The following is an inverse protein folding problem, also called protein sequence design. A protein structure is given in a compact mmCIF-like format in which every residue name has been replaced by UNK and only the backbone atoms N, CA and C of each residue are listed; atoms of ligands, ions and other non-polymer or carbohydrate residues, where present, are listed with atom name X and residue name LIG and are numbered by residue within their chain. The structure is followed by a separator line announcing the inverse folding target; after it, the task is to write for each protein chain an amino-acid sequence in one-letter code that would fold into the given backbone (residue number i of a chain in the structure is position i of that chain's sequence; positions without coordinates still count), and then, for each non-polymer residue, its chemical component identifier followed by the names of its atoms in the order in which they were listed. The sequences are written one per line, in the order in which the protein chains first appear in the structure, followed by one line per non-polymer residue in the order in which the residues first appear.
data_IF_256102779524
#
_entry.id   IF_256102779524
#
_cell.length_a   1.000
_cell.length_b   1.000
_cell.length_c   1.000
_cell.angle_alpha   90.00
_cell.angle_beta   90.00
_cell.angle_gamma   90.00
#
_symmetry.space_group_name_H-M   'P 1'
#
loop_
_entity.id
_entity.type
_entity.pdbx_description
1 polymer ?
#
# COMPACT_ATOMS: atom_id res chain seq x y z
N UNK A 1 -26.40 37.96 3.80
CA UNK A 1 -26.06 36.52 3.65
C UNK A 1 -26.64 35.48 3.22
N UNK A 2 -27.90 35.49 3.57
CA UNK A 2 -29.01 34.26 3.32
C UNK A 2 -29.66 34.30 1.37
N UNK A 3 -29.32 35.80 0.99
CA UNK A 3 -29.90 35.96 0.04
C UNK A 3 -28.95 36.09 -1.06
N UNK A 4 -27.49 35.56 -0.16
CA UNK A 4 -26.49 35.44 -1.63
C UNK A 4 -26.29 34.20 -2.13
N UNK A 5 -26.53 33.06 -0.78
CA UNK A 5 -26.33 31.67 -0.72
C UNK A 5 -27.79 31.31 -1.46
N UNK A 6 -29.04 31.86 -1.66
CA UNK A 6 -30.02 31.06 -2.28
C UNK A 6 -29.40 31.89 -4.14
N UNK A 7 -28.56 32.28 -4.16
CA UNK A 7 -28.43 32.88 -6.07
C UNK A 7 -27.31 32.05 -6.23
N UNK A 8 -26.56 31.52 -5.26
CA UNK A 8 -25.46 30.32 -5.83
C UNK A 8 -25.82 29.14 -5.66
N UNK A 9 -26.63 28.92 -4.67
CA UNK A 9 -27.49 27.63 -5.48
C UNK A 9 -28.40 27.59 -6.58
N UNK A 10 -28.84 28.44 -6.64
CA UNK A 10 -29.79 28.50 -8.03
C UNK A 10 -29.15 28.33 -9.21
N UNK A 11 -28.09 28.49 -9.12
CA UNK A 11 -27.13 28.96 -10.28
C UNK A 11 -26.06 27.39 -10.06
N UNK A 12 -25.74 26.88 -9.21
CA UNK A 12 -25.56 25.39 -9.05
C UNK A 12 -26.30 24.52 -9.54
N UNK A 13 -27.91 25.08 -9.30
CA UNK A 13 -28.78 23.90 -9.56
C UNK A 13 -29.24 24.24 -11.25
N UNK A 14 -29.45 25.42 -11.87
CA UNK A 14 -29.29 25.42 -13.69
C UNK A 14 -27.73 24.89 -14.02
N UNK A 15 -26.74 24.65 -13.59
CA UNK A 15 -25.70 24.01 -13.40
C UNK A 15 -25.53 22.76 -13.97
N UNK A 16 -26.55 22.11 -12.90
CA UNK A 16 -26.69 20.78 -12.67
C UNK A 16 -27.71 20.23 -13.42
N UNK A 17 -28.80 21.13 -13.65
CA UNK A 17 -30.21 20.52 -14.93
C UNK A 17 -30.06 20.65 -15.96
N UNK A 18 -28.75 21.76 -16.89
CA UNK A 18 -28.46 21.76 -17.80
C UNK A 18 -27.49 20.86 -18.36
N UNK A 19 -26.59 20.04 -17.26
CA UNK A 19 -26.15 18.80 -17.23
C UNK A 19 -27.17 17.63 -17.73
N UNK A 20 -28.24 17.18 -17.10
CA UNK A 20 -29.14 16.42 -17.17
C UNK A 20 -29.94 16.50 -18.86
N UNK A 21 -30.06 17.91 -19.53
CA UNK A 21 -31.05 17.77 -20.27
C UNK A 21 -29.84 17.98 -21.85
N UNK A 22 -28.71 17.56 -21.83
CA UNK A 22 -27.93 17.66 -22.99
C UNK A 22 -27.90 18.69 -23.89
N UNK A 23 -28.09 19.84 -23.39
CA UNK A 23 -27.96 21.20 -24.27
C UNK A 23 -26.40 21.93 -24.85
N UNK A 24 -26.54 21.82 -26.48
CA UNK A 24 -25.32 22.18 -26.49
C UNK A 24 -24.98 23.82 -25.92
N UNK A 25 -23.71 24.13 -25.36
CA UNK A 25 -23.41 25.75 -25.35
C UNK A 25 -23.13 26.06 -26.65
N UNK A 26 -23.81 27.33 -27.03
CA UNK A 26 -23.19 27.82 -28.21
C UNK A 26 -22.07 28.72 -27.94
N UNK A 27 -21.19 28.63 -29.20
CA UNK A 27 -19.76 29.14 -29.15
C UNK A 27 -19.31 30.33 -28.80
N UNK A 28 -20.89 31.52 -28.60
CA UNK A 28 -20.47 32.82 -28.69
C UNK A 28 -20.61 33.37 -27.00
N UNK A 29 -20.85 33.04 -26.03
CA UNK A 29 -20.66 34.08 -24.57
C UNK A 29 -19.31 33.80 -23.65
N UNK A 30 -18.73 35.33 -24.32
CA UNK A 30 -17.30 35.65 -23.04
C UNK A 30 -17.94 36.05 -21.74
N UNK A 31 -18.67 35.07 -21.27
CA UNK A 31 -18.97 35.93 -19.47
C UNK A 31 -18.36 34.36 -19.37
N UNK A 32 -17.35 34.43 -18.81
CA UNK A 32 -16.78 34.06 -17.56
C UNK A 32 -17.08 34.26 -16.29
N UNK A 33 -17.71 33.18 -15.75
CA UNK A 33 -18.42 33.86 -14.06
C UNK A 33 -17.01 34.25 -13.39
N UNK A 34 -16.92 34.98 -12.51
CA UNK A 34 -16.00 36.01 -12.25
C UNK A 34 -16.25 36.05 -10.59
N UNK A 35 -15.78 35.11 -10.16
CA UNK A 35 -16.23 35.09 -8.25
C UNK A 35 -15.47 35.97 -8.11
N UNK A 36 -15.90 37.19 -7.01
CA UNK A 36 -14.78 38.02 -6.12
C UNK A 36 -14.08 36.95 -5.14
N UNK A 37 -13.01 38.00 -4.11
CA UNK A 37 -12.84 37.02 -3.23
C UNK A 37 -13.28 36.74 -2.18
N UNK A 38 -14.36 37.49 -1.83
CA UNK A 38 -15.34 37.06 -0.53
C UNK A 38 -16.03 36.15 -1.17
N UNK A 39 -16.41 35.81 -1.97
CA UNK A 39 -17.73 34.68 -2.70
C UNK A 39 -16.91 33.27 -2.44
N UNK A 40 -15.30 33.52 -2.97
CA UNK A 40 -14.89 32.37 -3.02
C UNK A 40 -14.02 31.69 -1.88
N UNK A 41 -13.91 32.95 -0.62
CA UNK A 41 -14.11 32.49 0.71
C UNK A 41 -14.83 31.78 1.32
N UNK A 42 -16.42 32.28 0.80
CA UNK A 42 -17.74 31.17 1.31
C UNK A 42 -18.43 30.04 0.87
N UNK A 43 -17.25 29.83 -0.58
CA UNK A 43 -17.36 28.41 -1.36
C UNK A 43 -16.92 27.37 -0.07
N UNK A 44 -17.99 26.53 0.04
CA UNK A 44 -17.07 24.76 0.45
C UNK A 44 -15.85 24.43 -0.28
N UNK A 45 -15.22 24.06 0.10
CA UNK A 45 -13.98 23.54 0.30
C UNK A 45 -13.82 22.62 -1.15
N UNK A 46 -15.06 21.72 -1.75
CA UNK A 46 -14.75 21.07 -2.78
C UNK A 46 -15.34 22.20 -3.81
N UNK A 47 -16.23 22.95 -3.96
CA UNK A 47 -15.93 24.08 -4.89
C UNK A 47 -15.05 24.59 -5.82
N UNK A 48 -14.47 25.25 -4.65
CA UNK A 48 -12.99 26.09 -4.47
C UNK A 48 -11.80 24.90 -5.61
N UNK A 49 -12.08 23.70 -5.71
CA UNK A 49 -10.83 23.12 -6.17
C UNK A 49 -11.35 22.52 -7.41
N UNK A 50 -12.15 23.26 -8.74
CA UNK A 50 -12.69 22.43 -9.34
C UNK A 50 -13.03 23.82 -10.47
N UNK A 51 -12.77 23.71 -11.70
CA UNK A 51 -13.03 24.55 -13.01
C UNK A 51 -13.10 23.96 -14.53
N UNK A 52 -13.99 24.40 -15.06
CA UNK A 52 -14.60 24.05 -16.68
C UNK A 52 -13.65 24.38 -17.69
N UNK A 53 -12.90 23.28 -18.19
CA UNK A 53 -12.50 23.58 -19.31
C UNK A 53 -12.85 22.69 -20.60
N UNK A 54 -13.46 23.23 -21.50
CA UNK A 54 -14.03 22.25 -23.05
C UNK A 54 -14.92 21.16 -22.60
N UNK A 55 -16.16 22.05 -21.78
CA UNK A 55 -16.98 20.67 -21.14
C UNK A 55 -16.41 19.35 -20.21
N UNK A 56 -15.06 19.77 -19.94
CA UNK A 56 -14.60 19.13 -18.67
C UNK A 56 -14.78 19.30 -17.45
N UNK A 57 -15.12 18.92 -16.10
CA UNK A 57 -14.93 19.31 -15.47
C UNK A 57 -13.84 18.58 -14.35
N UNK A 58 -12.67 19.89 -14.14
CA UNK A 58 -11.19 19.75 -13.63
C UNK A 58 -11.26 19.78 -12.49
N UNK A 59 -10.56 19.11 -11.72
CA UNK A 59 -10.13 19.34 -10.56
C UNK A 59 -8.68 19.70 -10.19
N UNK A 60 -8.48 20.83 -9.47
CA UNK A 60 -7.19 21.18 -8.66
C UNK A 60 -6.75 20.97 -7.43
N UNK A 61 -5.98 21.26 -7.34
CA UNK A 61 -5.18 20.97 -5.95
C UNK A 61 -4.01 22.19 -5.75
N UNK A 62 -4.02 22.84 -4.35
CA UNK A 62 -2.91 23.64 -3.68
C UNK A 62 -1.66 23.21 -3.15
N UNK A 63 -0.73 22.93 -4.07
CA UNK A 63 0.37 21.89 -3.31
C UNK A 63 0.78 22.72 -2.08
N UNK A 64 1.78 22.42 -0.95
CA UNK A 64 2.60 23.13 -0.32
C UNK A 64 3.29 24.07 -0.01
N UNK A 65 3.95 24.03 -1.39
CA UNK A 65 4.64 25.56 -2.12
C UNK A 65 4.06 26.02 -2.79
N UNK A 66 2.82 26.35 -2.44
CA UNK A 66 1.40 27.10 -3.06
C UNK A 66 1.63 27.29 -4.83
N UNK A 67 2.11 26.23 -5.50
CA UNK A 67 1.36 26.30 -6.44
C UNK A 67 -0.03 25.27 -6.63
N UNK A 68 -0.35 26.10 -7.97
CA UNK A 68 -1.94 24.96 -8.49
C UNK A 68 -1.36 24.34 -9.55
N UNK A 69 -2.21 22.90 -8.80
CA UNK A 69 -2.21 22.20 -10.07
C UNK A 69 -3.40 21.60 -10.52
N UNK A 70 -3.59 21.19 -11.67
CA UNK A 70 -4.55 20.64 -12.13
C UNK A 70 -4.37 19.38 -13.48
N UNK A 71 -5.08 18.14 -13.31
CA UNK A 71 -4.83 17.01 -13.97
C UNK A 71 -6.44 16.53 -14.22
N UNK A 72 -5.91 16.12 -15.15
CA UNK A 72 -7.42 14.74 -16.41
C UNK A 72 -6.61 13.47 -16.43
N UNK A 73 -6.68 12.46 -16.38
CA UNK A 73 -6.63 11.18 -16.56
C UNK A 73 -7.73 10.22 -17.33
N UNK A 74 -8.11 9.71 -18.22
CA UNK A 74 -8.87 9.12 -19.14
C UNK A 74 -8.00 8.21 -20.30
N UNK A 75 -8.58 7.58 -20.40
CA UNK A 75 -8.10 6.23 -21.17
C UNK A 75 -7.15 6.50 -22.17
N UNK A 76 -7.14 7.84 -23.26
CA UNK A 76 -6.21 7.74 -23.77
C UNK A 76 -5.69 9.56 -23.83
N UNK A 77 -6.21 10.18 -22.60
CA UNK A 77 -5.49 11.18 -22.21
C UNK A 77 -5.20 12.03 -20.96
N UNK A 78 -3.48 12.24 -20.84
CA UNK A 78 -2.97 12.70 -19.74
C UNK A 78 -3.32 14.17 -19.75
N UNK A 79 -3.71 15.19 -19.54
CA UNK A 79 -3.37 16.80 -19.21
C UNK A 79 -2.99 16.90 -17.94
N UNK A 80 -1.54 17.52 -17.34
CA UNK A 80 -1.52 18.14 -16.24
C UNK A 80 -1.09 19.03 -16.80
N UNK A 81 -1.38 20.29 -15.73
CA UNK A 81 -0.67 21.91 -15.89
C UNK A 81 -0.72 22.00 -14.20
N UNK A 82 0.55 23.06 -14.24
CA UNK A 82 0.92 23.95 -13.20
C UNK A 82 1.23 25.23 -12.80
N UNK A 83 0.61 26.23 -11.90
CA UNK A 83 1.03 27.47 -12.01
C UNK A 83 1.49 28.11 -10.66
N UNK A 84 1.98 29.44 -10.87
CA UNK A 84 2.02 30.14 -9.33
C UNK A 84 0.51 30.80 -8.88
N UNK A 85 -0.31 30.54 -9.84
CA UNK A 85 -1.25 31.14 -9.74
C UNK A 85 -2.61 30.46 -10.55
N UNK A 86 -3.38 30.59 -10.09
CA UNK A 86 -4.69 30.10 -10.64
C UNK A 86 -4.95 29.94 -12.32
N UNK A 87 -5.03 31.65 -12.69
CA UNK A 87 -5.10 31.75 -14.11
C UNK A 87 -3.85 31.43 -14.78
N UNK A 88 -3.04 31.39 -14.53
CA UNK A 88 -1.57 30.69 -14.96
C UNK A 88 -1.86 29.43 -15.16
N UNK A 89 -2.32 28.55 -13.91
CA UNK A 89 -2.36 27.22 -14.25
C UNK A 89 -3.55 26.77 -15.32
N UNK A 90 -4.72 27.26 -14.94
CA UNK A 90 -5.80 27.30 -15.84
C UNK A 90 -5.51 27.17 -17.40
N UNK A 91 -4.62 28.71 -17.79
CA UNK A 91 -4.47 28.72 -19.09
C UNK A 91 -3.73 27.91 -19.81
N UNK A 92 -2.35 27.39 -19.31
CA UNK A 92 -1.67 26.14 -19.25
C UNK A 92 -2.51 24.75 -19.35
N UNK A 93 -3.50 24.84 -18.68
CA UNK A 93 -4.53 23.58 -18.71
C UNK A 93 -5.27 23.30 -19.99
N UNK A 94 -5.70 24.47 -20.49
CA UNK A 94 -6.38 24.89 -21.52
C UNK A 94 -5.78 24.53 -22.90
N UNK A 95 -4.57 25.44 -23.17
CA UNK A 95 -3.71 25.00 -24.17
C UNK A 95 -2.98 23.76 -24.49
N UNK A 96 -2.68 22.84 -23.43
CA UNK A 96 -2.66 21.43 -23.04
C UNK A 96 -3.80 20.56 -23.77
N UNK A 97 -4.66 21.34 -23.43
CA UNK A 97 -6.07 19.99 -23.42
C UNK A 97 -6.57 20.35 -24.91
N UNK A 98 -6.35 22.11 -25.58
CA UNK A 98 -6.33 22.22 -26.99
C UNK A 98 -5.42 21.65 -28.47
N UNK A 99 -4.11 21.85 -27.72
CA UNK A 99 -3.09 20.85 -28.44
C UNK A 99 -3.03 19.32 -28.31
N UNK A 100 -3.95 18.71 -27.73
CA UNK A 100 -3.92 17.37 -27.48
C UNK A 100 -5.13 17.13 -28.13
N UNK A 101 -6.12 18.30 -28.63
CA UNK A 101 -7.08 17.50 -29.22
C UNK A 101 -6.81 17.87 -31.55
N UNK A 102 -5.84 19.07 -30.79
CA UNK A 102 -5.19 19.30 -32.53
C UNK A 102 -4.45 18.45 -32.98
N UNK A 103 -3.47 17.84 -31.73
CA UNK A 103 -2.85 16.39 -32.40
C UNK A 103 -3.78 15.23 -32.85
N UNK A 104 -4.75 15.76 -32.22
CA UNK A 104 -5.47 14.00 -32.62
C UNK A 104 -6.71 13.98 -33.93
N UNK A 105 -6.21 15.13 -34.68
CA UNK A 105 -6.85 15.03 -35.91
C UNK A 105 -5.69 15.10 -37.35
N UNK A 106 -4.02 14.99 -36.92
CA UNK A 106 -3.33 14.29 -37.21
C UNK A 106 -3.29 12.61 -37.47
N UNK A 107 -4.28 11.96 -37.90
CA UNK A 107 -3.90 10.35 -37.28
C UNK A 107 -2.53 9.93 -38.07
N UNK A 108 -1.97 9.01 -37.64
CA UNK A 108 -1.44 8.14 -38.26
C UNK A 108 -2.27 7.01 -38.01
N UNK A 109 -2.69 6.07 -39.02
CA UNK A 109 -3.46 5.18 -38.87
C UNK A 109 -3.02 3.88 -38.53
N UNK A 110 -3.10 4.43 -36.84
CA UNK A 110 -2.77 2.91 -35.91
C UNK A 110 -4.16 1.99 -36.26
N UNK A 111 -3.81 0.54 -36.89
CA UNK A 111 -5.11 -0.23 -36.64
C UNK A 111 -5.43 0.09 -35.73
N UNK A 112 -6.89 0.19 -36.14
CA UNK A 112 -8.15 0.25 -34.66
C UNK A 112 -8.28 -1.24 -34.54
N UNK A 113 -7.34 -1.65 -33.14
CA UNK A 113 -8.05 -3.26 -33.49
C UNK A 113 -9.30 -3.01 -32.87
N UNK A 114 -10.00 -3.96 -33.30
CA UNK A 114 -11.31 -3.88 -32.89
C UNK A 114 -11.48 -4.45 -31.48
N UNK A 115 -11.85 -3.66 -30.47
CA UNK A 115 -12.15 -3.73 -29.37
C UNK A 115 -13.27 -4.88 -29.44
N UNK A 116 -12.83 -5.96 -28.96
CA UNK A 116 -13.76 -6.84 -28.58
C UNK A 116 -14.80 -6.67 -27.67
N UNK A 117 -16.13 -6.58 -27.71
CA UNK A 117 -17.22 -6.30 -26.98
C UNK A 117 -17.26 -7.30 -25.57
N UNK A 118 -17.29 -6.96 -24.47
CA UNK A 118 -17.29 -7.05 -23.44
C UNK A 118 -17.47 -8.17 -23.17
N UNK A 119 -19.23 -8.97 -23.81
CA UNK A 119 -19.68 -10.31 -23.62
C UNK A 119 -18.66 -11.20 -24.73
N UNK A 120 -17.56 -10.78 -25.39
CA UNK A 120 -16.47 -11.77 -26.09
C UNK A 120 -15.58 -12.00 -25.43
N UNK A 121 -15.27 -11.74 -24.40
CA UNK A 121 -13.72 -11.36 -23.66
C UNK A 121 -13.67 -12.38 -22.67
N UNK A 122 -13.32 -13.10 -22.65
CA UNK A 122 -12.84 -14.36 -21.26
C UNK A 122 -12.43 -13.17 -20.56
N UNK A 123 -13.06 -13.55 -18.86
CA UNK A 123 -12.57 -13.31 -17.44
C UNK A 123 -10.84 -13.87 -17.69
N UNK A 124 -10.27 -14.97 -17.58
CA UNK A 124 -9.22 -15.58 -17.44
C UNK A 124 -8.26 -15.03 -18.79
N UNK A 125 -8.88 -14.68 -20.21
CA UNK A 125 -7.84 -13.86 -20.73
C UNK A 125 -7.62 -12.95 -20.29
N UNK A 126 -8.88 -11.36 -19.65
CA UNK A 126 -8.51 -10.36 -19.14
C UNK A 126 -8.10 -10.44 -18.14
N UNK A 127 -7.78 -11.33 -17.36
CA UNK A 127 -7.04 -11.38 -15.59
C UNK A 127 -5.86 -11.79 -16.22
N UNK A 128 -5.05 -12.29 -17.22
CA UNK A 128 -3.98 -12.64 -17.53
C UNK A 128 -3.41 -11.26 -18.13
N UNK A 129 -3.67 -10.47 -18.89
CA UNK A 129 -3.48 -9.43 -18.85
C UNK A 129 -3.17 -8.47 -18.20
N UNK A 130 -4.14 -8.65 -17.00
CA UNK A 130 -3.96 -7.88 -15.58
C UNK A 130 -2.47 -8.47 -14.94
N UNK A 131 -2.22 -9.60 -14.87
CA UNK A 131 -1.02 -10.42 -14.41
C UNK A 131 0.15 -9.58 -15.04
N UNK A 132 0.04 -9.29 -16.27
CA UNK A 132 1.85 -9.37 -16.96
C UNK A 132 1.54 -7.92 -16.94
N UNK A 133 0.61 -6.55 -16.41
CA UNK A 133 0.78 -5.60 -16.22
C UNK A 133 1.06 -5.76 -14.45
N UNK A 134 0.76 -6.24 -13.40
CA UNK A 134 1.57 -6.84 -12.15
C UNK A 134 2.75 -7.03 -12.61
N UNK A 135 3.08 -8.10 -13.16
CA UNK A 135 4.46 -8.78 -13.33
C UNK A 135 5.76 -7.50 -13.19
N UNK A 136 5.30 -6.12 -14.27
CA UNK A 136 5.96 -5.26 -14.31
C UNK A 136 5.95 -4.04 -13.25
N UNK A 137 4.86 -4.04 -12.28
CA UNK A 137 5.11 -3.06 -11.73
C UNK A 137 4.68 -3.16 -10.18
N UNK A 138 5.01 -4.68 -9.56
CA UNK A 138 4.85 -5.27 -8.36
C UNK A 138 6.20 -5.89 -8.47
N UNK A 139 6.95 -6.12 -7.08
CA UNK A 139 8.28 -6.72 -6.25
C UNK A 139 7.66 -8.45 -6.51
N UNK A 140 8.48 -9.24 -7.47
CA UNK A 140 8.63 -10.44 -7.30
C UNK A 140 7.54 -11.51 -6.55
N UNK A 141 7.66 -10.81 -4.93
CA UNK A 141 7.23 -11.90 -4.17
C UNK A 141 5.45 -11.57 -4.31
N UNK A 142 4.87 -10.56 -4.46
CA UNK A 142 4.23 -10.08 -4.80
C UNK A 142 2.94 -10.38 -5.75
N UNK A 143 3.64 -10.63 -6.73
CA UNK A 143 3.13 -11.27 -8.10
C UNK A 143 3.23 -12.27 -7.70
N UNK A 144 3.83 -13.17 -7.74
CA UNK A 144 3.84 -14.85 -7.36
C UNK A 144 2.71 -15.04 -6.51
N UNK A 145 2.21 -14.36 -5.59
CA UNK A 145 1.04 -14.70 -4.92
C UNK A 145 -0.23 -14.33 -5.54
N UNK A 146 -0.35 -13.02 -6.44
CA UNK A 146 -1.65 -12.61 -8.03
C UNK A 146 -1.41 -14.36 -8.74
N UNK A 147 -0.42 -14.72 -8.87
CA UNK A 147 -0.54 -15.48 -10.01
C UNK A 147 -1.05 -17.22 -9.74
N UNK A 148 -0.35 -17.14 -8.14
CA UNK A 148 -1.08 -18.59 -7.71
C UNK A 148 -2.49 -18.16 -6.91
N UNK A 149 -2.84 -17.02 -6.61
CA UNK A 149 -4.44 -16.56 -6.23
C UNK A 149 -5.33 -16.67 -7.69
N UNK A 150 -4.47 -16.14 -9.04
CA UNK A 150 -5.45 -16.62 -10.29
C UNK A 150 -5.61 -17.42 -10.45
N UNK A 151 -3.99 -18.54 -10.64
CA UNK A 151 -4.29 -20.09 -11.13
C UNK A 151 -5.50 -20.87 -10.17
N UNK A 152 -5.02 -21.04 -8.89
CA UNK A 152 -5.87 -21.76 -7.58
C UNK A 152 -7.26 -21.22 -7.70
N UNK A 153 -7.35 -20.28 -7.66
CA UNK A 153 -8.64 -19.20 -7.07
C UNK A 153 -10.02 -19.04 -7.91
N UNK A 154 -9.11 -17.99 -8.81
CA UNK A 154 -9.84 -17.42 -9.67
C UNK A 154 -9.80 -18.02 -11.20
N UNK A 155 -8.71 -18.97 -11.66
CA UNK A 155 -9.15 -19.33 -13.00
C UNK A 155 -10.16 -20.65 -13.49
N UNK A 156 -10.23 -21.06 -12.47
CA UNK A 156 -10.78 -22.54 -12.48
C UNK A 156 -12.37 -22.38 -11.78
N UNK A 157 -12.42 -21.08 -11.07
CA UNK A 157 -14.18 -20.71 -10.71
C UNK A 157 -14.48 -19.60 -11.84
N UNK A 158 -14.01 -19.10 -13.03
CA UNK A 158 -14.48 -18.16 -13.96
C UNK A 158 -13.96 -18.71 -15.40
N UNK A 159 -13.19 -19.92 -15.74
CA UNK A 159 -12.61 -20.32 -16.79
C UNK A 159 -13.51 -19.93 -18.10
N UNK A 160 -14.81 -20.24 -18.35
CA UNK A 160 -15.84 -20.32 -19.18
C UNK A 160 -16.90 -18.57 -19.36
N UNK A 161 -16.10 -17.46 -18.25
CA UNK A 161 -17.23 -16.55 -17.83
C UNK A 161 -16.60 -15.55 -18.70
N UNK A 162 -17.53 -14.76 -19.65
CA UNK A 162 -16.93 -13.38 -19.66
C UNK A 162 -16.89 -12.38 -18.99
N UNK A 163 -16.17 -11.55 -18.99
CA UNK A 163 -16.56 -10.02 -18.30
C UNK A 163 -18.02 -9.79 -17.89
N UNK A 164 -18.44 -9.68 -18.92
CA UNK A 164 -19.95 -9.50 -18.79
C UNK A 164 -20.88 -10.05 -17.95
N UNK A 165 -20.85 -11.88 -18.10
CA UNK A 165 -21.51 -12.74 -17.30
C UNK A 165 -21.25 -12.82 -16.11
N UNK A 166 -20.44 -12.70 -15.42
CA UNK A 166 -20.02 -12.47 -13.97
C UNK A 166 -20.79 -10.95 -13.36
N UNK A 167 -21.46 -11.84 -12.66
CA UNK A 167 -22.47 -10.73 -11.93
C UNK A 167 -22.17 -10.43 -10.87
N UNK A 168 -22.12 -9.47 -9.72
CA UNK A 168 -22.36 -9.10 -8.57
C UNK A 168 -22.37 -10.31 -7.75
N UNK A 169 -23.62 -10.94 -8.01
CA UNK A 169 -23.80 -12.15 -7.05
C UNK A 169 -23.46 -13.18 -7.00
N UNK A 170 -23.07 -13.70 -7.89
CA UNK A 170 -21.50 -14.55 -8.84
C UNK A 170 -20.26 -14.68 -7.40
N UNK A 171 -20.13 -13.08 -7.61
CA UNK A 171 -18.76 -12.70 -6.56
C UNK A 171 -19.22 -12.81 -5.49
N UNK A 172 -19.98 -12.54 -5.23
CA UNK A 172 -20.57 -12.36 -3.32
C UNK A 172 -20.99 -13.93 -2.97
N UNK A 173 -21.53 -14.78 -4.00
CA UNK A 173 -21.48 -16.06 -3.54
C UNK A 173 -20.18 -16.89 -3.64
N UNK A 174 -18.97 -16.74 -4.58
CA UNK A 174 -18.27 -16.75 -4.21
C UNK A 174 -17.08 -16.62 -3.23
N UNK A 175 -17.27 -15.48 -2.49
CA UNK A 175 -16.30 -14.88 -1.55
C UNK A 175 -16.94 -15.30 0.00
N UNK A 176 -18.39 -15.57 -0.35
CA UNK A 176 -19.04 -15.91 1.24
C UNK A 176 -18.76 -17.40 0.91
N UNK A 177 -18.91 -18.17 0.50
CA UNK A 177 -18.32 -19.30 0.10
C UNK A 177 -16.79 -19.91 0.94
N UNK A 178 -16.18 -19.00 0.37
CA UNK A 178 -14.70 -19.07 0.95
C UNK A 178 -14.66 -18.52 2.36
N UNK A 179 -15.57 -17.79 3.05
CA UNK A 179 -15.35 -17.01 4.49
C UNK A 179 -16.48 -18.51 5.29
N UNK A 180 -17.32 -18.74 4.59
CA UNK A 180 -18.02 -20.06 5.16
C UNK A 180 -16.74 -21.07 5.70
N UNK A 181 -15.77 -21.78 5.16
CA UNK A 181 -14.90 -22.07 5.49
C UNK A 181 -13.86 -21.79 6.38
N UNK A 182 -14.06 -20.48 6.83
CA UNK A 182 -13.10 -19.77 8.00
C UNK A 182 -12.27 -19.23 7.61
N UNK A 183 -12.18 -18.97 5.95
CA UNK A 183 -10.95 -18.38 5.36
C UNK A 183 -10.88 -16.83 5.08
N UNK A 184 -11.38 -16.10 5.82
CA UNK A 184 -11.57 -14.58 5.58
C UNK A 184 -10.65 -14.16 4.98
N UNK A 185 -9.26 -14.22 5.52
CA UNK A 185 -8.52 -13.10 4.74
C UNK A 185 -8.28 -13.67 3.08
N UNK A 186 -8.37 -14.80 2.85
CA UNK A 186 -8.23 -15.61 1.93
C UNK A 186 -8.86 -14.55 0.84
N UNK A 187 -10.36 -14.83 1.58
CA UNK A 187 -11.57 -13.49 0.49
C UNK A 187 -11.57 -12.44 0.14
N UNK A 188 -11.01 -11.66 1.35
CA UNK A 188 -10.40 -10.45 1.39
C UNK A 188 -9.51 -10.07 0.00
N UNK A 189 -8.51 -11.33 0.25
CA UNK A 189 -7.04 -10.98 -0.88
C UNK A 189 -7.72 -11.12 -2.28
N UNK A 190 -8.85 -12.11 -2.63
CA UNK A 190 -9.51 -12.53 -3.80
C UNK A 190 -10.08 -10.94 -3.87
N UNK A 191 -10.83 -10.65 -3.55
CA UNK A 191 -12.01 -9.50 -3.43
C UNK A 191 -11.09 -8.33 -3.81
N UNK A 192 -10.29 -7.94 -3.24
CA UNK A 192 -9.30 -7.03 -3.46
C UNK A 192 -8.66 -6.87 -5.09
N UNK A 193 -8.11 -8.39 -5.95
CA UNK A 193 -7.47 -8.72 -6.73
C UNK A 193 -8.45 -8.91 -7.69
N UNK A 194 -10.25 -9.20 -7.63
CA UNK A 194 -11.18 -9.08 -8.30
C UNK A 194 -11.61 -7.56 -8.62
N UNK A 195 -11.24 -6.80 -7.75
CA UNK A 195 -11.56 -5.27 -7.57
C UNK A 195 -10.60 -4.69 -8.91
N UNK A 196 -9.32 -4.78 -8.42
CA UNK A 196 -8.32 -4.37 -9.57
C UNK A 196 -8.63 -5.31 -11.00
N UNK A 197 -9.06 -6.34 -11.50
CA UNK A 197 -9.31 -6.57 -12.16
C UNK A 197 -10.62 -6.10 -13.09
N UNK A 198 -11.81 -5.71 -12.42
CA UNK A 198 -12.93 -5.79 -13.01
C UNK A 198 -13.29 -3.87 -13.03
N UNK A 199 -12.08 -3.23 -12.05
CA UNK A 199 -11.93 -1.99 -12.25
C UNK A 199 -10.79 -0.87 -13.56
N UNK A 200 -10.19 -2.27 -13.67
CA UNK A 200 -9.55 -2.02 -15.26
C UNK A 200 -10.51 -2.49 -16.16
N UNK A 201 -11.05 -3.13 -16.16
CA UNK A 201 -11.65 -3.61 -16.99
C UNK A 201 -13.22 -2.88 -17.00
N UNK A 202 -13.86 -2.47 -16.15
CA UNK A 202 -14.27 -0.85 -16.24
C UNK A 202 -14.16 0.08 -17.27
N UNK A 203 -13.09 0.31 -16.88
CA UNK A 203 -12.40 1.71 -17.96
C UNK A 203 -12.17 1.34 -19.53
N UNK A 204 -11.69 -0.11 -19.38
CA UNK A 204 -11.36 -0.46 -20.85
C UNK A 204 -12.45 -0.96 -21.88
N UNK A 205 -13.50 -1.19 -21.18
CA UNK A 205 -14.82 -1.69 -22.23
C UNK A 205 -15.84 -0.91 -21.40
N UNK A 206 -16.04 0.37 -20.85
CA UNK A 206 -17.25 1.01 -20.48
C UNK A 206 -18.36 0.24 -19.75
N UNK A 207 -17.88 -1.07 -18.80
CA UNK A 207 -18.64 -1.85 -18.05
C UNK A 207 -19.01 -1.19 -16.71
N UNK A 208 -19.89 -1.23 -15.91
CA UNK A 208 -20.24 -1.49 -14.55
C UNK A 208 -19.13 -2.28 -13.65
N UNK A 209 -18.39 -2.18 -13.00
CA UNK A 209 -17.77 -2.54 -12.31
C UNK A 209 -18.28 -3.98 -11.24
N UNK A 210 -18.69 -5.31 -11.13
CA UNK A 210 -19.79 -5.76 -10.59
C UNK A 210 -19.08 -5.95 -9.03
N UNK A 211 -17.97 -5.51 -8.66
CA UNK A 211 -17.39 -5.61 -7.76
C UNK A 211 -17.86 -4.42 -6.45
N UNK A 212 -18.28 -3.39 -7.47
CA UNK A 212 -18.77 -2.18 -6.78
C UNK A 212 -19.43 -2.21 -5.38
N UNK A 213 -20.44 -3.00 -5.31
CA UNK A 213 -21.30 -3.26 -4.18
C UNK A 213 -21.78 -4.94 -4.03
N UNK A 214 -19.88 -5.35 -3.81
CA UNK A 214 -19.90 -6.82 -3.38
C UNK A 214 -19.63 -6.12 -1.89
N UNK A 215 -20.25 -6.85 -0.85
CA UNK A 215 -19.79 -6.49 1.03
C UNK A 215 -18.76 -7.69 1.36
N UNK A 216 -18.05 -7.62 2.37
CA UNK A 216 -17.49 -8.59 2.98
C UNK A 216 -17.84 -8.09 4.47
N UNK A 217 -18.05 -9.65 5.34
CA UNK A 217 -18.27 -8.83 6.42
C UNK A 217 -16.25 -8.37 7.34
N UNK A 218 -17.11 -7.52 8.36
CA UNK A 218 -15.57 -7.05 8.90
C UNK A 218 -14.89 -8.14 9.59
N UNK A 219 -13.43 -8.86 9.36
CA UNK A 219 -13.10 -10.12 10.63
C UNK A 219 -11.45 -9.03 10.61
N UNK A 220 -11.29 -9.39 12.09
CA UNK A 220 -10.65 -8.84 12.89
C UNK A 220 -9.43 -9.75 13.12
N UNK A 221 -8.81 -10.21 12.16
CA UNK A 221 -7.25 -11.19 12.30
C UNK A 221 -7.05 -11.03 13.96
N UNK A 222 -6.35 -12.02 14.15
CA UNK A 222 -5.56 -12.21 15.44
C UNK A 222 -4.52 -11.45 15.39
N UNK A 223 -4.21 -10.75 16.24
CA UNK A 223 -2.90 -10.20 16.62
C UNK A 223 -1.50 -10.87 16.91
N UNK A 224 -0.26 -10.86 16.12
CA UNK A 224 0.41 -11.84 16.79
C UNK A 224 0.70 -11.12 18.28
N UNK A 225 1.30 -11.91 19.58
CA UNK A 225 1.56 -11.84 20.56
C UNK A 225 2.98 -12.42 21.13
N UNK A 226 3.56 -11.25 22.30
CA UNK A 226 4.88 -11.78 22.48
C UNK A 226 4.89 -12.92 22.97
N UNK A 227 6.25 -13.61 23.08
CA UNK A 227 6.41 -14.77 23.82
C UNK A 227 6.35 -14.35 25.16
N UNK A 228 5.78 -15.39 26.35
CA UNK A 228 5.90 -15.15 27.55
C UNK A 228 7.57 -15.61 27.96
N UNK A 229 7.78 -15.16 29.33
CA UNK A 229 9.17 -15.17 30.02
C UNK A 229 9.69 -16.37 29.54
N UNK A 230 8.64 -17.92 30.08
CA UNK A 230 8.85 -19.38 30.21
C UNK A 230 9.17 -19.22 28.73
N UNK A 231 8.36 -18.79 27.98
CA UNK A 231 8.56 -19.33 26.67
C UNK A 231 9.72 -19.09 25.70
N UNK A 232 10.12 -17.68 26.26
CA UNK A 232 11.15 -17.14 25.69
C UNK A 232 12.58 -17.99 25.97
N UNK A 233 12.69 -18.22 27.71
CA UNK A 233 13.72 -18.96 28.16
C UNK A 233 13.61 -20.66 27.56
N UNK A 234 12.55 -21.03 27.34
CA UNK A 234 12.33 -22.14 27.01
C UNK A 234 13.04 -22.41 24.97
N UNK A 235 12.79 -21.24 24.66
CA UNK A 235 13.18 -20.97 22.80
C UNK A 235 14.63 -20.62 23.18
N UNK A 236 15.27 -19.76 23.82
CA UNK A 236 16.65 -20.10 23.98
C UNK A 236 17.56 -21.07 24.82
N UNK A 237 17.06 -21.91 25.90
CA UNK A 237 17.71 -22.81 25.93
C UNK A 237 16.96 -24.04 24.76
N UNK A 238 16.63 -24.32 24.19
CA UNK A 238 16.20 -24.96 22.68
C UNK A 238 17.50 -25.01 21.89
N UNK A 239 17.79 -23.24 21.77
CA UNK A 239 18.58 -23.01 20.80
C UNK A 239 19.93 -23.32 21.08
N UNK A 240 20.44 -22.90 22.31
CA UNK A 240 21.72 -22.89 23.29
C UNK A 240 22.10 -24.90 22.90
N UNK A 241 21.37 -25.38 23.55
CA UNK A 241 21.24 -27.07 23.55
C UNK A 241 21.22 -27.92 22.32
N UNK A 242 20.97 -27.35 20.93
CA UNK A 242 20.60 -27.58 20.11
C UNK A 242 21.56 -27.05 18.34
N UNK A 243 22.88 -26.75 18.82
CA UNK A 243 23.16 -25.67 18.00
C UNK A 243 23.78 -26.22 16.55
N UNK A 244 23.73 -27.68 16.70
CA UNK A 244 23.79 -27.86 15.18
C UNK A 244 22.72 -28.54 14.06
N UNK A 245 21.68 -28.01 14.57
CA UNK A 245 19.88 -28.04 14.25
C UNK A 245 19.70 -26.53 13.31
N UNK A 246 19.58 -26.94 12.10
CA UNK A 246 19.36 -25.62 11.11
C UNK A 246 18.23 -25.03 12.05
N UNK A 247 18.50 -23.51 11.84
CA UNK A 247 17.52 -22.68 12.07
C UNK A 247 17.24 -21.86 13.67
N UNK A 248 18.15 -22.94 14.44
CA UNK A 248 18.36 -22.27 15.79
C UNK A 248 19.31 -20.68 15.68
N UNK A 249 20.11 -20.66 15.60
CA UNK A 249 20.54 -19.23 15.08
C UNK A 249 19.87 -18.13 14.91
N UNK A 250 18.97 -18.70 13.58
CA UNK A 250 18.08 -17.81 12.97
C UNK A 250 16.94 -17.52 14.53
N UNK A 251 16.83 -18.04 14.95
CA UNK A 251 15.75 -18.11 15.78
C UNK A 251 15.85 -17.17 17.14
N UNK A 252 17.44 -17.46 17.57
CA UNK A 252 18.08 -16.06 18.50
C UNK A 252 18.19 -14.75 17.64
N UNK A 253 18.68 -14.66 16.56
CA UNK A 253 18.82 -13.46 15.83
C UNK A 253 17.49 -12.58 15.63
N UNK A 254 16.45 -13.25 15.45
CA UNK A 254 14.89 -12.49 15.23
C UNK A 254 14.97 -12.22 16.91
N UNK A 255 14.95 -13.58 17.67
CA UNK A 255 14.42 -13.40 19.31
C UNK A 255 15.38 -11.65 19.59
N UNK A 256 16.20 -11.59 19.17
CA UNK A 256 17.01 -10.48 20.38
C UNK A 256 17.25 -9.19 19.27
N UNK A 257 17.03 -9.28 18.45
CA UNK A 257 17.63 -8.00 17.31
C UNK A 257 15.86 -7.74 16.62
N UNK A 258 14.92 -8.56 16.76
CA UNK A 258 13.42 -7.84 16.26
C UNK A 258 13.82 -8.20 14.68
N UNK A 259 14.68 -8.47 13.79
CA UNK A 259 14.66 -8.86 12.86
C UNK A 259 13.21 -9.75 11.98
N UNK A 260 12.85 -8.84 10.77
CA UNK A 260 11.76 -9.78 10.33
C UNK A 260 12.65 -10.96 9.56
N UNK A 261 12.35 -12.45 9.53
CA UNK A 261 12.63 -13.54 8.71
C UNK A 261 13.34 -13.25 7.47
N UNK A 262 12.51 -12.45 6.23
CA UNK A 262 13.27 -12.15 4.95
C UNK A 262 14.67 -11.51 5.88
N UNK A 263 14.87 -10.15 6.45
CA UNK A 263 15.75 -9.53 6.56
C UNK A 263 17.18 -10.28 7.08
N UNK A 264 16.80 -11.42 7.60
CA UNK A 264 17.89 -12.38 7.86
C UNK A 264 18.96 -12.59 7.21
N UNK A 265 18.10 -12.49 5.31
CA UNK A 265 19.44 -12.89 4.05
C UNK A 265 20.57 -11.90 3.92
N UNK A 266 19.89 -10.80 4.60
CA UNK A 266 21.22 -9.26 4.23
C UNK A 266 21.49 -8.67 5.36
N UNK A 267 21.49 -9.23 6.79
CA UNK A 267 22.47 -9.53 7.96
C UNK A 267 23.72 -9.13 7.63
N UNK A 268 23.88 -8.25 8.46
CA UNK A 268 26.08 -8.06 8.41
C UNK A 268 26.31 -7.51 10.10
N UNK A 269 26.80 -7.74 10.64
CA UNK A 269 27.57 -7.33 11.52
C UNK A 269 28.53 -5.88 11.30
N UNK A 270 28.69 -4.94 12.11
CA UNK A 270 29.40 -3.58 12.11
C UNK A 270 30.38 -3.40 12.62
N UNK A 271 30.12 -3.79 13.57
CA UNK A 271 31.52 -3.77 14.92
C UNK A 271 30.23 -4.07 15.96
N UNK A 272 31.44 -4.05 16.85
CA UNK A 272 30.75 -4.87 18.89
C UNK A 272 30.05 -3.84 19.17
N UNK A 273 29.04 -3.44 18.31
CA UNK A 273 27.88 -2.41 18.85
C UNK A 273 26.59 -2.33 17.90
N UNK A 274 27.04 -3.28 16.60
CA UNK A 274 25.98 -2.94 15.76
C UNK A 274 25.69 -4.17 14.58
N UNK A 275 24.66 -4.49 14.12
CA UNK A 275 24.05 -5.44 13.54
C UNK A 275 23.31 -4.46 12.74
N UNK A 276 23.42 -4.62 11.17
CA UNK A 276 22.88 -3.94 10.12
C UNK A 276 22.06 -4.76 8.94
N UNK A 277 20.88 -4.35 8.73
CA UNK A 277 20.00 -5.27 7.51
C UNK A 277 19.14 -4.22 6.77
N UNK A 278 19.27 -4.70 5.65
CA UNK A 278 17.86 -3.97 4.54
C UNK A 278 16.95 -4.11 5.32
N UNK A 279 15.74 -2.99 5.12
CA UNK A 279 14.36 -2.96 5.37
C UNK A 279 13.75 -3.76 4.34
N UNK A 280 13.14 -4.56 4.78
CA UNK A 280 12.22 -5.66 3.91
C UNK A 280 10.55 -4.79 2.88
N UNK A 281 10.21 -3.71 3.45
CA UNK A 281 9.15 -3.31 3.34
C UNK A 281 9.35 -1.86 2.35
N UNK A 282 10.46 -1.98 1.51
CA UNK A 282 10.12 -0.75 0.51
C UNK A 282 9.35 -1.02 -0.58
N UNK A 283 8.79 -0.14 -1.78
CA UNK A 283 8.13 -0.08 -3.06
C UNK A 283 9.14 -0.84 -3.61
N UNK A 284 8.73 -1.21 -5.05
CA UNK A 284 9.67 -1.28 -6.12
C UNK A 284 10.36 0.12 -6.82
N UNK A 285 11.12 -0.16 -7.08
CA UNK A 285 12.20 1.16 -7.75
C UNK A 285 12.65 1.94 -6.52
N UNK A 286 12.50 1.81 -5.16
CA UNK A 286 13.30 2.77 -3.89
C UNK A 286 14.34 2.52 -4.00
N UNK A 287 14.87 3.39 -3.46
CA UNK A 287 16.66 2.38 -2.50
C UNK A 287 16.44 1.74 -1.66
N UNK A 288 17.23 0.75 -1.74
CA UNK A 288 17.63 0.01 -0.59
C UNK A 288 17.73 0.60 0.72
N UNK A 289 17.03 0.71 2.15
CA UNK A 289 17.47 1.42 3.18
C UNK A 289 17.69 0.32 3.91
N UNK A 290 19.16 1.02 4.63
CA UNK A 290 19.79 -0.03 5.64
C UNK A 290 19.32 0.14 7.21
N UNK A 291 19.29 -0.19 7.55
CA UNK A 291 19.12 -0.16 9.28
C UNK A 291 20.16 -0.95 10.15
N UNK A 292 20.49 0.14 11.32
CA UNK A 292 21.13 -0.82 12.35
C UNK A 292 20.72 -1.10 13.67
N UNK A 293 20.82 -2.26 14.34
CA UNK A 293 20.48 -2.72 15.12
C UNK A 293 21.57 -2.52 16.61
N UNK A 294 21.26 -1.76 17.54
CA UNK A 294 22.27 -2.17 18.79
C UNK A 294 22.33 -3.21 18.99
N UNK A 295 23.58 -3.85 19.74
CA UNK A 295 24.06 -5.06 20.57
C UNK A 295 23.53 -4.40 21.77
N UNK A 296 22.15 -4.84 22.40
CA UNK A 296 21.72 -4.69 23.65
C UNK A 296 22.26 -5.98 24.50
N UNK A 297 22.48 -5.21 26.10
CA UNK A 297 23.12 -6.20 27.32
C UNK A 297 22.28 -7.52 26.98
N UNK A 298 21.20 -7.35 27.14
CA UNK A 298 20.68 -8.77 26.66
C UNK A 298 21.23 -9.53 25.36
N UNK A 299 21.08 -9.02 24.63
CA UNK A 299 21.86 -9.39 22.97
C UNK A 299 23.33 -10.24 23.28
N UNK A 300 23.90 -9.42 23.99
CA UNK A 300 25.38 -9.62 24.21
C UNK A 300 26.12 -10.93 24.83
N UNK A 301 24.82 -11.43 25.65
CA UNK A 301 25.28 -12.63 26.63
C UNK A 301 24.92 -13.54 25.78
N UNK A 302 24.14 -13.65 24.32
CA UNK A 302 23.67 -14.69 23.41
C UNK A 302 24.58 -14.97 22.21
N UNK A 303 25.21 -13.57 21.84
CA UNK A 303 25.95 -13.22 20.73
C UNK A 303 27.34 -14.35 20.67
N UNK A 304 28.12 -14.92 21.55
CA UNK A 304 29.37 -15.74 21.67
C UNK A 304 28.81 -16.81 21.13
N UNK A 305 27.35 -17.25 21.46
CA UNK A 305 26.55 -18.73 20.86
C UNK A 305 26.18 -18.66 19.78
N UNK A 306 25.89 -17.53 19.08
CA UNK A 306 25.37 -17.36 17.47
C UNK A 306 26.45 -17.66 16.14
N UNK A 307 25.84 -18.10 15.57
CA UNK A 307 26.98 -18.13 14.59
C UNK A 307 26.15 -17.45 13.50
N UNK A 308 26.18 -16.25 13.30
CA UNK A 308 25.11 -15.45 12.17
C UNK A 308 25.39 -15.93 10.69
N UNK A 309 26.42 -16.47 10.49
CA UNK A 309 26.34 -16.92 9.34
C UNK A 309 25.83 -17.82 8.69
N UNK A 310 25.33 -18.97 9.57
CA UNK A 310 24.21 -19.99 10.02
C UNK A 310 23.22 -19.26 9.80
N UNK A 311 23.47 -18.61 10.81
CA UNK A 311 21.59 -17.82 10.89
C UNK A 311 21.07 -16.64 9.18
N UNK A 312 22.45 -16.35 8.72
CA UNK A 312 21.67 -15.48 7.85
C UNK A 312 21.06 -16.67 6.35
N UNK A 313 22.24 -17.79 6.20
CA UNK A 313 21.81 -18.91 5.43
C UNK A 313 20.44 -20.03 5.53
N UNK A 314 20.20 -19.79 6.53
CA UNK A 314 19.42 -20.48 7.42
C UNK A 314 17.81 -20.96 6.20
N UNK A 315 17.49 -22.25 6.05
CA UNK A 315 16.09 -21.87 5.01
C UNK A 315 14.91 -20.79 5.88
N UNK A 316 14.66 -20.37 5.32
CA UNK A 316 13.67 -19.38 6.21
C UNK A 316 12.08 -20.62 6.54
N UNK A 317 11.78 -21.26 5.49
CA UNK A 317 10.86 -22.17 5.80
C UNK A 317 11.10 -23.56 6.88
N UNK A 318 12.41 -23.72 6.91
CA UNK A 318 12.99 -24.64 8.25
C UNK A 318 12.99 -23.71 9.56
N UNK A 319 13.62 -22.20 9.40
CA UNK A 319 12.98 -21.06 10.61
C UNK A 319 11.41 -21.64 10.85
N UNK A 320 11.10 -21.22 9.87
CA UNK A 320 9.01 -21.03 10.66
C UNK A 320 8.77 -23.08 11.04
N UNK A 321 9.45 -23.79 10.35
CA UNK A 321 8.47 -25.14 10.65
C UNK A 321 9.29 -25.21 12.00
N UNK A 322 10.07 -24.83 12.46
CA UNK A 322 11.33 -24.95 13.90
C UNK A 322 10.58 -24.14 15.27
N UNK A 323 10.46 -23.01 14.69
CA UNK A 323 9.33 -22.54 15.57
C UNK A 323 7.89 -22.73 15.91
N UNK A 324 7.24 -23.90 14.80
CA UNK A 324 5.76 -23.60 14.75
C UNK A 324 6.17 -25.11 15.75
N UNK A 325 7.01 -25.91 15.31
CA UNK A 325 7.39 -27.66 16.48
C UNK A 325 7.53 -27.18 17.86
N UNK A 326 8.17 -26.14 18.06
CA UNK A 326 8.55 -25.39 19.67
C UNK A 326 7.12 -25.12 20.00
N UNK A 327 6.64 -23.78 19.36
CA UNK A 327 5.16 -23.25 19.83
C UNK A 327 4.12 -23.39 18.60
N UNK A 328 3.13 -24.31 19.16
CA UNK A 328 2.41 -24.61 17.94
C UNK A 328 1.40 -23.32 17.30
N UNK A 329 1.30 -22.46 18.57
CA UNK A 329 0.45 -21.38 18.37
C UNK A 329 0.92 -19.48 18.16
N UNK A 330 2.71 -20.06 18.14
CA UNK A 330 3.86 -19.20 17.39
C UNK A 330 4.42 -19.17 16.27
N UNK A 331 5.07 -18.01 15.70
CA UNK A 331 5.54 -18.11 14.27
C UNK A 331 6.96 -17.09 14.18
N UNK A 332 7.74 -16.82 13.17
CA UNK A 332 8.87 -16.17 13.71
C UNK A 332 8.42 -14.54 13.91
N UNK A 333 7.65 -14.06 13.49
CA UNK A 333 7.23 -12.73 13.35
C UNK A 333 6.88 -11.99 14.85
N UNK A 334 6.38 -13.50 15.66
CA UNK A 334 6.08 -12.95 17.32
C UNK A 334 7.71 -12.71 17.85
N UNK A 335 8.60 -13.47 17.31
CA UNK A 335 9.61 -12.73 18.09
C UNK A 335 10.57 -11.31 18.15
N UNK A 336 9.61 -10.78 16.68
CA UNK A 336 9.81 -9.78 16.76
C UNK A 336 9.18 -8.89 18.06
N UNK A 337 8.03 -9.54 17.92
CA UNK A 337 6.80 -8.65 18.60
C UNK A 337 7.69 -8.54 19.86
N UNK A 338 7.49 -10.03 20.35
CA UNK A 338 8.81 -10.29 21.83
C UNK A 338 9.92 -9.29 21.85
N UNK A 339 10.50 -9.01 21.03
CA UNK A 339 11.98 -7.68 20.90
C UNK A 339 11.15 -6.30 21.54
N UNK A 340 10.11 -6.05 20.94
CA UNK A 340 9.64 -4.88 20.36
C UNK A 340 8.99 -4.93 22.26
N UNK A 341 8.24 -5.66 22.74
CA UNK A 341 7.77 -5.66 24.23
C UNK A 341 8.60 -5.48 24.89
N UNK A 342 9.88 -6.41 25.04
CA UNK A 342 10.92 -6.68 25.74
C UNK A 342 11.68 -5.11 26.40
N UNK A 343 11.92 -4.58 24.81
CA UNK A 343 12.44 -3.23 24.51
C UNK A 343 11.30 -2.34 25.04
N UNK A 344 10.30 -1.99 25.48
CA UNK A 344 9.48 -1.19 25.76
C UNK A 344 8.75 -1.52 27.29
N UNK A 345 8.96 -2.57 27.86
CA UNK A 345 9.26 -3.14 28.88
C UNK A 345 10.45 -2.80 30.13
N UNK A 346 11.29 -2.40 29.36
CA UNK A 346 13.01 -1.65 29.35
C UNK A 346 12.63 -0.45 30.02
N UNK A 347 11.82 -0.11 29.18
CA UNK A 347 11.42 1.47 28.98
C UNK A 347 12.65 2.27 28.30
N UNK A 348 12.96 1.20 26.95
CA UNK A 348 13.34 2.26 25.51
C UNK A 348 12.41 3.26 24.80
N UNK A 349 13.04 4.16 24.59
CA UNK A 349 11.72 4.88 23.42
C UNK A 349 10.83 4.31 22.62
N UNK A 350 9.72 4.78 22.42
CA UNK A 350 8.71 4.08 21.06
C UNK A 350 9.26 4.76 19.89
N UNK A 351 10.22 5.58 19.90
CA UNK A 351 10.42 5.99 18.48
C UNK A 351 11.40 5.51 18.13
N UNK A 352 12.72 4.99 19.07
CA UNK A 352 13.85 4.25 19.37
C UNK A 352 13.67 2.89 18.94
N UNK A 353 12.92 1.79 19.54
CA UNK A 353 12.09 0.72 19.11
C UNK A 353 11.48 0.67 18.00
N UNK A 354 10.72 1.64 17.69
CA UNK A 354 10.35 1.84 15.79
C UNK A 354 11.48 1.47 14.98
N UNK A 355 12.32 2.90 15.53
CA UNK A 355 13.36 2.60 14.62
C UNK A 355 14.20 1.35 14.19
N UNK A 356 14.86 0.52 15.24
CA UNK A 356 15.13 -0.47 15.22
C UNK A 356 14.37 -1.66 14.64
N UNK A 357 13.15 -1.70 14.90
CA UNK A 357 11.87 -2.72 14.68
C UNK A 357 11.97 -2.23 12.58
N UNK A 358 12.08 -1.14 12.16
CA UNK A 358 12.11 -0.57 10.62
C UNK A 358 10.58 -0.76 10.69
N UNK A 359 9.81 -0.21 11.37
CA UNK A 359 8.37 0.89 11.33
C UNK A 359 8.70 1.81 10.62
N UNK A 360 7.67 2.21 9.97
CA UNK A 360 7.26 3.64 9.72
C UNK A 360 7.20 4.26 10.46
N UNK A 361 7.69 5.38 11.31
CA UNK A 361 7.39 6.27 12.37
C UNK A 361 5.85 6.63 12.03
N UNK A 362 4.62 6.07 12.78
CA UNK A 362 3.44 7.04 12.23
C UNK A 362 3.14 8.17 12.90
N UNK A 363 3.04 9.11 12.10
CA UNK A 363 3.09 10.42 13.20
C UNK A 363 3.14 12.01 11.93
N UNK A 364 2.74 12.73 13.05
CA UNK A 364 3.12 14.39 11.79
C UNK A 364 4.18 14.37 10.81
N UNK A 365 4.81 14.62 10.07
CA UNK A 365 5.86 15.08 9.29
C UNK A 365 6.83 15.66 10.26
N UNK A 366 6.79 16.37 10.90
CA UNK A 366 7.65 16.41 11.60
C UNK A 366 7.84 15.26 12.85
N UNK A 367 7.69 14.35 13.28
CA UNK A 367 8.47 12.98 13.69
C UNK A 367 8.65 12.13 13.08
N UNK A 368 8.40 12.26 11.69
CA UNK A 368 8.49 11.50 10.34
C UNK A 368 10.21 11.90 9.83
N UNK A 369 10.62 12.87 9.65
CA UNK A 369 11.53 14.07 8.86
C UNK A 369 12.54 14.24 10.19
N UNK A 370 12.41 14.44 10.85
CA UNK A 370 13.33 15.78 12.73
C UNK A 370 13.49 14.48 13.49
N UNK A 371 13.45 13.03 13.08
CA UNK A 371 14.19 12.52 14.22
C UNK A 371 14.95 11.16 14.34
N UNK A 372 16.09 12.03 13.86
CA UNK A 372 17.44 11.40 13.60
C UNK A 372 18.29 11.21 14.97
N UNK A 373 18.08 10.19 15.65
CA UNK A 373 18.66 10.00 17.07
C UNK A 373 20.31 9.57 16.60
N UNK A 374 21.15 10.15 17.19
CA UNK A 374 22.74 9.76 17.27
C UNK A 374 22.78 8.09 17.68
N UNK A 375 23.78 7.66 17.02
CA UNK A 375 23.81 6.31 17.25
C UNK A 375 24.56 6.53 18.82
N UNK A 376 25.20 7.34 19.40
CA UNK A 376 25.02 7.43 21.09
C UNK A 376 24.23 7.15 21.88
N UNK A 377 22.87 7.62 21.15
CA UNK A 377 21.76 8.18 21.83
C UNK A 377 20.79 6.78 21.94
N UNK A 378 21.31 5.85 20.87
CA UNK A 378 20.77 4.70 20.31
C UNK A 378 21.31 3.89 21.41
N UNK A 379 22.58 3.62 21.53
CA UNK A 379 23.49 2.96 22.20
C UNK A 379 23.32 3.25 23.78
N UNK A 380 22.82 4.35 23.93
CA UNK A 380 22.50 4.58 25.75
C UNK A 380 21.04 3.95 26.00
N UNK A 381 20.30 4.50 25.14
CA UNK A 381 18.54 3.39 25.07
C UNK A 381 19.05 1.91 25.00
N UNK A 382 19.69 1.18 24.48
CA UNK A 382 20.06 0.15 24.12
C UNK A 382 20.34 -0.23 25.59
N UNK A 383 21.27 0.21 26.73
CA UNK A 383 21.73 -0.21 27.63
C UNK A 383 20.65 -0.62 28.87
N UNK A 384 19.25 0.29 28.55
CA UNK A 384 18.04 -0.64 29.23
C UNK A 384 18.02 -1.88 28.76
N UNK A 385 17.93 -2.41 27.75
CA UNK A 385 17.04 -3.70 27.66
C UNK A 385 18.73 -4.61 28.68
N UNK A 386 18.01 -4.67 29.80
CA UNK A 386 18.85 -6.04 30.39
C UNK A 386 18.08 -6.74 31.43
N UNK A 387 17.00 -7.56 30.67
CA UNK A 387 16.25 -8.22 31.17
C UNK A 387 16.45 -9.82 31.35
N UNK A 388 17.66 -10.53 31.22
CA UNK A 388 18.14 -11.73 31.26
C UNK A 388 18.89 -12.13 32.75
N UNK A 389 18.81 -10.89 33.34
CA UNK A 389 19.27 -10.95 35.09
C UNK A 389 18.11 -10.99 35.96
N UNK A 390 17.23 -11.80 35.68
CA UNK A 390 15.77 -12.09 36.24
C UNK A 390 15.57 -13.38 36.88
N UNK A 391 15.94 -13.92 36.77
CA UNK A 391 16.62 -15.38 37.27
C UNK A 391 17.21 -15.97 38.55
#
# INVERSE_FOLDING_TARGET
LCGQLSSIKNVMNELVRKRENRETFDKGSKSGFKFTKQEIKAMPNYIKKIFIANNYIVNYRITSNGYYEARIRRKNMYIEASGRDFETMRRRFIDRLTSYYDRSDETPQQQIKEVKPADKVLFTDYAEEWLKIKEQTTKPSTFKEYERSYRVDLAPTFTKRTLSDITRSDLQTYLFGIIKEGKHRKAEKLALMLNCIFDMAAEDYDITSPMKKVVLPNHQGKSGQALTKDEEERLVKYCLTHKDVEGTDALLVLLFFGLRKSELKSLRIIDDNWLECETSKERLGQNVVLRKIPFTPAAKKVIPYIDFEKAKNANLNTVATRMKRLFSNHHPHELRHTFITRCKECGVQSEVVSIWAGHSLSGTITTTVYTHYSDEFQLKEAEKVNYADQG
#
